data_IF_373931928265
#
_entry.id   IF_373931928265
#
_cell.length_a   1.000
_cell.length_b   1.000
_cell.length_c   1.000
_cell.angle_alpha   90.00
_cell.angle_beta   90.00
_cell.angle_gamma   90.00
#
_symmetry.space_group_name_H-M   'P 1'
#
loop_
_entity.id
_entity.type
_entity.pdbx_description
1 polymer ?
#
# COMPACT_ATOMS: atom_id res chain seq x y z
N UNK A 1 -14.60 8.26 -21.64
CA UNK A 1 -13.77 7.35 -21.97
C UNK A 1 -13.50 6.55 -22.74
N UNK A 2 -13.38 6.97 -24.13
CA UNK A 2 -12.48 6.26 -25.21
C UNK A 2 -11.53 6.98 -24.98
N UNK A 3 -11.08 8.09 -24.14
CA UNK A 3 -10.21 8.71 -23.29
C UNK A 3 -9.11 8.25 -22.47
N UNK A 4 -9.01 6.92 -22.09
CA UNK A 4 -8.25 6.44 -21.06
C UNK A 4 -7.66 5.55 -21.30
N UNK A 5 -7.35 4.88 -22.56
CA UNK A 5 -6.64 3.53 -23.15
C UNK A 5 -5.99 4.25 -23.57
N UNK A 6 -4.83 3.80 -24.05
CA UNK A 6 -4.26 4.06 -25.55
C UNK A 6 -4.30 3.50 -26.30
N UNK A 7 -3.91 4.29 -27.35
CA UNK A 7 -4.65 4.14 -28.76
C UNK A 7 -4.05 2.85 -29.54
N UNK A 8 -2.93 2.09 -29.25
CA UNK A 8 -2.14 1.33 -29.69
C UNK A 8 -3.05 0.16 -28.90
N UNK A 9 -3.56 0.03 -27.78
CA UNK A 9 -3.82 -1.13 -26.95
C UNK A 9 -5.36 -1.06 -27.28
N UNK A 10 -6.01 -0.15 -27.46
CA UNK A 10 -7.58 0.28 -28.11
C UNK A 10 -7.67 -0.82 -29.54
N UNK A 11 -6.70 -0.28 -30.29
CA UNK A 11 -6.38 -0.89 -31.78
C UNK A 11 -6.25 -2.49 -31.98
N UNK A 12 -5.86 -2.96 -30.97
CA UNK A 12 -5.54 -4.48 -30.66
C UNK A 12 -6.68 -4.99 -29.84
N UNK A 13 -6.99 -4.38 -29.05
CA UNK A 13 -8.26 -4.96 -28.47
C UNK A 13 -9.82 -4.78 -29.81
N UNK A 14 -9.94 -3.73 -30.26
CA UNK A 14 -10.78 -3.53 -31.53
C UNK A 14 -10.82 -4.89 -32.71
N UNK A 15 -9.14 -4.64 -32.92
CA UNK A 15 -9.08 -6.26 -34.10
C UNK A 15 -9.66 -7.48 -33.56
N UNK A 16 -9.07 -7.59 -32.30
CA UNK A 16 -9.30 -9.17 -31.45
C UNK A 16 -11.08 -8.97 -31.42
N UNK A 17 -11.79 -8.13 -31.06
CA UNK A 17 -13.20 -7.66 -30.87
C UNK A 17 -14.16 -7.89 -32.26
N UNK A 18 -13.48 -7.61 -33.72
CA UNK A 18 -13.64 -7.80 -34.53
C UNK A 18 -13.70 -9.00 -35.50
N UNK A 19 -12.23 -9.10 -35.28
CA UNK A 19 -12.41 -10.66 -35.81
C UNK A 19 -12.40 -12.19 -34.55
N UNK A 20 -12.80 -11.80 -33.63
CA UNK A 20 -13.62 -12.66 -32.99
C UNK A 20 -14.93 -13.03 -33.26
N UNK A 21 -15.40 -14.45 -32.17
CA UNK A 21 -16.65 -14.30 -32.39
C UNK A 21 -17.25 -13.45 -31.36
N UNK A 22 -18.46 -13.24 -31.05
CA UNK A 22 -19.31 -12.22 -30.19
C UNK A 22 -19.10 -13.20 -28.92
N UNK A 23 -18.54 -12.85 -28.05
CA UNK A 23 -18.65 -13.75 -26.41
C UNK A 23 -19.05 -12.75 -25.53
N UNK A 24 -19.44 -13.47 -24.82
CA UNK A 24 -19.78 -12.87 -22.82
C UNK A 24 -18.71 -12.88 -22.65
N UNK A 25 -18.36 -12.47 -21.46
CA UNK A 25 -16.92 -12.06 -20.54
C UNK A 25 -16.67 -13.14 -19.80
N UNK A 26 -17.83 -14.07 -19.49
CA UNK A 26 -17.76 -15.67 -19.07
C UNK A 26 -17.43 -16.32 -19.70
N UNK A 27 -18.06 -16.41 -21.07
CA UNK A 27 -17.63 -17.27 -22.32
C UNK A 27 -15.87 -17.71 -22.38
N UNK A 28 -15.64 -16.05 -22.29
CA UNK A 28 -14.21 -16.00 -22.79
C UNK A 28 -13.54 -17.03 -21.69
N UNK A 29 -13.33 -16.97 -20.75
CA UNK A 29 -12.74 -17.28 -19.40
C UNK A 29 -12.80 -18.42 -19.50
N UNK A 30 -14.61 -19.12 -20.01
CA UNK A 30 -14.76 -20.64 -19.65
C UNK A 30 -13.64 -20.86 -20.70
N UNK A 31 -13.89 -20.83 -22.27
CA UNK A 31 -12.87 -21.54 -23.23
C UNK A 31 -11.33 -21.33 -23.11
N UNK A 32 -10.81 -20.48 -21.77
CA UNK A 32 -9.79 -20.30 -21.24
C UNK A 32 -9.27 -21.69 -20.52
N UNK A 33 -10.29 -22.42 -20.05
CA UNK A 33 -10.27 -23.66 -19.21
C UNK A 33 -10.42 -22.76 -17.52
N UNK A 34 -11.27 -22.16 -17.36
CA UNK A 34 -11.54 -21.76 -15.98
C UNK A 34 -12.98 -22.74 -15.62
N UNK A 35 -12.94 -23.52 -14.47
CA UNK A 35 -13.76 -24.38 -14.10
C UNK A 35 -14.66 -23.02 -13.60
N UNK A 36 -16.05 -23.62 -13.49
CA UNK A 36 -17.16 -22.86 -12.70
C UNK A 36 -17.23 -21.35 -13.42
N UNK A 37 -16.49 -20.79 -14.50
CA UNK A 37 -16.50 -19.65 -15.05
C UNK A 37 -17.43 -18.45 -14.38
N UNK A 38 -19.34 -19.25 -14.80
CA UNK A 38 -20.20 -18.67 -14.18
C UNK A 38 -20.36 -17.94 -13.01
N UNK A 39 -19.78 -19.15 -11.69
CA UNK A 39 -19.50 -18.71 -10.46
C UNK A 39 -18.44 -17.53 -10.20
N UNK A 40 -17.19 -17.90 -11.22
CA UNK A 40 -16.25 -17.25 -10.78
C UNK A 40 -15.91 -15.71 -11.81
N UNK A 41 -16.98 -15.12 -12.58
CA UNK A 41 -17.04 -14.30 -13.68
C UNK A 41 -16.72 -12.90 -12.74
N UNK A 42 -17.05 -12.77 -11.53
CA UNK A 42 -16.42 -11.26 -10.71
C UNK A 42 -15.21 -11.51 -10.23
N UNK A 43 -14.26 -12.45 -10.12
CA UNK A 43 -12.96 -12.61 -10.36
C UNK A 43 -11.86 -11.59 -10.59
N UNK A 44 -10.56 -11.39 -10.68
CA UNK A 44 -9.89 -10.90 -11.67
C UNK A 44 -8.89 -11.71 -11.93
N UNK A 45 -8.60 -12.82 -11.91
CA UNK A 45 -7.51 -14.07 -11.94
C UNK A 45 -8.04 -15.47 -11.53
N UNK A 46 -7.65 -16.43 -12.13
CA UNK A 46 -8.21 -17.82 -12.23
C UNK A 46 -6.73 -18.71 -12.44
N UNK A 47 -7.35 -20.04 -11.63
CA UNK A 47 -6.70 -21.00 -12.19
C UNK A 47 -7.55 -21.71 -13.03
N UNK A 48 -6.45 -22.11 -13.50
CA UNK A 48 -6.81 -22.92 -15.89
C UNK A 48 -6.25 -24.15 -15.25
N UNK A 49 -7.46 -25.39 -16.46
CA UNK A 49 -6.33 -26.39 -16.62
C UNK A 49 -4.95 -26.26 -16.80
N UNK A 50 -4.09 -27.59 -16.42
CA UNK A 50 -3.01 -27.67 -16.88
C UNK A 50 -2.50 -26.48 -15.71
N UNK A 51 -2.85 -25.87 -14.44
CA UNK A 51 -2.31 -25.21 -13.28
C UNK A 51 -1.64 -23.93 -14.23
N UNK A 52 -2.80 -23.67 -15.44
CA UNK A 52 -2.14 -22.27 -16.42
C UNK A 52 -3.08 -20.98 -15.26
N UNK A 53 -2.28 -19.71 -15.20
CA UNK A 53 -2.69 -18.86 -14.44
C UNK A 53 -3.60 -17.80 -15.43
N UNK A 54 -4.58 -17.64 -15.54
CA UNK A 54 -5.66 -16.50 -16.46
C UNK A 54 -5.28 -14.84 -15.74
N UNK A 55 -4.87 -14.23 -15.87
CA UNK A 55 -5.45 -12.63 -15.04
C UNK A 55 -6.30 -11.46 -15.80
N UNK A 56 -6.77 -11.21 -15.33
CA UNK A 56 -7.60 -9.96 -16.24
C UNK A 56 -6.38 -8.74 -16.41
N UNK A 57 -6.17 -8.44 -17.38
CA UNK A 57 -5.40 -6.96 -17.58
C UNK A 57 -5.98 -5.60 -18.09
N UNK A 58 -6.53 -4.63 -17.00
CA UNK A 58 -7.52 -3.55 -17.57
C UNK A 58 -6.52 -2.38 -18.26
N UNK A 59 -7.29 -2.11 -19.37
CA UNK A 59 -6.60 -1.60 -21.01
C UNK A 59 -6.00 -0.41 -20.47
N UNK A 60 -7.06 0.78 -19.42
CA UNK A 60 -6.57 1.85 -18.87
C UNK A 60 -5.54 1.52 -18.25
N UNK A 61 -5.14 1.06 -17.68
CA UNK A 61 -3.66 1.03 -17.10
C UNK A 61 -2.26 0.17 -17.99
N UNK A 62 -2.37 -0.07 -19.14
CA UNK A 62 -1.87 -0.59 -20.19
C UNK A 62 -0.88 0.60 -20.45
N UNK A 63 0.70 0.41 -20.58
CA UNK A 63 1.56 1.29 -20.94
C UNK A 63 2.44 0.74 -22.03
N UNK A 64 2.46 1.08 -23.16
CA UNK A 64 3.26 0.52 -24.39
C UNK A 64 4.23 1.22 -23.96
N UNK A 65 5.49 0.62 -23.39
CA UNK A 65 6.99 0.64 -24.21
C UNK A 65 7.63 0.54 -25.50
N UNK A 66 8.64 0.63 -25.54
CA UNK A 66 9.76 0.43 -26.96
C UNK A 66 9.44 -0.50 -27.61
N UNK A 67 9.85 -1.00 -28.92
CA UNK A 67 9.42 -2.41 -29.45
C UNK A 67 8.18 -2.76 -29.77
N UNK A 68 6.93 -2.39 -29.39
CA UNK A 68 5.64 -2.59 -29.10
C UNK A 68 5.18 -3.93 -28.04
N UNK A 69 6.19 -3.90 -27.01
CA UNK A 69 6.26 -4.72 -25.70
C UNK A 69 5.35 -3.57 -25.01
N UNK A 70 4.48 -4.32 -24.48
CA UNK A 70 3.46 -3.52 -23.27
C UNK A 70 3.92 -3.61 -21.60
N UNK A 71 3.60 -3.07 -20.81
CA UNK A 71 3.62 -3.59 -19.02
C UNK A 71 2.35 -2.79 -18.69
N UNK A 72 2.00 -3.24 -17.12
CA UNK A 72 1.12 -2.69 -16.27
C UNK A 72 1.64 -2.90 -14.93
N UNK A 73 1.42 -2.06 -14.00
CA UNK A 73 1.89 -2.39 -12.67
C UNK A 73 0.61 -3.01 -12.13
N UNK A 74 0.93 -3.74 -11.03
CA UNK A 74 0.56 -4.62 -10.48
C UNK A 74 0.41 -3.98 -8.63
N UNK A 75 -0.72 -3.39 -8.03
CA UNK A 75 -1.16 -2.85 -6.55
C UNK A 75 -0.90 -4.21 -5.92
N UNK A 76 -0.03 -4.38 -5.07
CA UNK A 76 0.45 -5.09 -3.71
C UNK A 76 -0.73 -4.77 -2.61
N UNK A 77 -1.05 -3.93 -2.38
CA UNK A 77 -1.69 -2.71 -1.71
C UNK A 77 -3.13 -3.64 -1.40
N UNK A 78 -3.79 -4.79 -0.93
CA UNK A 78 -4.72 -5.31 -0.75
C UNK A 78 -6.07 -5.34 -0.02
N UNK A 79 -5.98 -3.55 0.95
CA UNK A 79 -6.48 -3.20 1.39
C UNK A 79 -7.41 -1.61 0.79
N UNK A 80 -6.48 -1.22 -0.25
CA UNK A 80 -7.36 -0.01 -0.84
C UNK A 80 -7.36 -0.58 -2.14
N UNK A 81 -8.85 0.26 -2.50
CA UNK A 81 -9.21 0.43 -3.74
C UNK A 81 -8.21 0.94 -4.79
N UNK A 82 -8.00 0.93 -6.20
CA UNK A 82 -7.66 1.27 -6.85
C UNK A 82 -7.82 2.58 -7.49
N UNK A 83 -6.65 4.14 -7.75
CA UNK A 83 -7.25 5.04 -8.33
C UNK A 83 -6.76 5.79 -7.31
N UNK A 84 -6.70 7.18 -7.60
CA UNK A 84 -6.25 8.11 -6.68
C UNK A 84 -7.80 8.73 -5.87
N UNK A 85 -7.29 8.54 -4.14
CA UNK A 85 -8.50 8.32 -3.42
C UNK A 85 -9.13 7.09 -3.51
N UNK A 86 -8.78 6.47 -3.83
CA UNK A 86 -9.33 4.78 -3.24
C UNK A 86 -9.33 4.64 -2.02
N UNK A 87 -10.77 4.27 -1.45
CA UNK A 87 -10.80 4.08 -0.19
C UNK A 87 -11.10 2.48 0.06
N UNK A 88 -11.21 2.54 1.29
CA UNK A 88 -11.16 1.14 1.76
C UNK A 88 -12.01 -0.29 1.13
N UNK A 89 -11.19 -1.03 0.72
CA UNK A 89 -11.71 -2.34 0.05
C UNK A 89 -12.58 -2.92 0.92
N UNK A 90 -13.44 -3.48 0.92
CA UNK A 90 -14.54 -3.97 1.93
C UNK A 90 -13.78 -5.58 2.09
N UNK A 91 -14.41 -6.73 2.71
CA UNK A 91 -13.67 -7.91 3.01
C UNK A 91 -13.98 -8.88 1.66
N UNK A 92 -14.95 -8.60 1.21
CA UNK A 92 -14.83 -9.41 0.18
C UNK A 92 -13.98 -9.43 -0.99
N UNK A 93 -14.17 -7.81 -1.07
CA UNK A 93 -12.74 -7.31 -2.26
C UNK A 93 -11.52 -7.99 -1.70
N UNK A 94 -11.24 -7.71 -0.27
CA UNK A 94 -9.81 -8.19 0.32
C UNK A 94 -9.45 -9.20 -0.25
N UNK A 95 -10.54 -10.37 -0.12
CA UNK A 95 -10.36 -11.32 -0.24
C UNK A 95 -9.83 -11.55 -1.75
N UNK A 96 -10.83 -11.46 -2.81
CA UNK A 96 -10.30 -11.09 -4.27
C UNK A 96 -8.84 -10.76 -4.69
N UNK A 97 -8.46 -9.69 -3.93
CA UNK A 97 -7.31 -9.18 -4.06
C UNK A 97 -6.17 -10.06 -3.24
N UNK A 98 -6.73 -10.95 -2.37
CA UNK A 98 -5.37 -11.60 -2.14
C UNK A 98 -5.45 -12.82 -2.79
N UNK A 99 -6.14 -13.42 -3.21
CA UNK A 99 -6.35 -14.43 -4.22
C UNK A 99 -5.35 -14.13 -5.25
N UNK A 100 -6.00 -12.87 -6.12
CA UNK A 100 -5.05 -12.55 -7.61
C UNK A 100 -3.77 -12.74 -7.10
N UNK A 101 -3.47 -11.78 -6.18
CA UNK A 101 -2.03 -11.52 -5.83
C UNK A 101 -0.89 -13.22 -5.27
N UNK A 102 -1.93 -13.86 -5.18
CA UNK A 102 -1.80 -15.17 -4.46
C UNK A 102 -1.40 -15.77 -6.21
N UNK A 103 -2.07 -15.88 -6.87
CA UNK A 103 -1.63 -16.72 -8.39
C UNK A 103 -0.76 -15.51 -9.06
N UNK A 104 -0.99 -14.44 -9.07
CA UNK A 104 0.57 -13.83 -9.61
C UNK A 104 1.82 -13.94 -8.83
N UNK A 105 2.04 -14.04 -7.71
CA UNK A 105 3.18 -14.43 -7.03
C UNK A 105 3.84 -15.63 -7.40
N UNK A 106 2.68 -16.87 -7.51
CA UNK A 106 3.05 -18.34 -7.74
C UNK A 106 3.72 -18.04 -9.26
N UNK A 107 3.31 -17.57 -10.19
CA UNK A 107 3.66 -17.51 -11.34
C UNK A 107 4.84 -16.96 -11.40
N UNK A 108 5.00 -15.79 -10.53
CA UNK A 108 6.45 -15.20 -10.40
C UNK A 108 7.69 -15.86 -9.66
N UNK A 109 7.02 -16.34 -8.45
CA UNK A 109 8.14 -17.65 -7.96
C UNK A 109 8.31 -19.08 -8.71
N UNK A 110 7.22 -19.31 -9.86
CA UNK A 110 7.73 -20.37 -10.61
C UNK A 110 8.59 -19.90 -11.61
N UNK A 111 8.65 -18.68 -12.57
CA UNK A 111 8.79 -18.16 -13.67
C UNK A 111 7.64 -18.46 -14.67
N UNK A 112 6.64 -18.64 -14.10
CA UNK A 112 5.39 -19.56 -14.80
C UNK A 112 4.61 -18.30 -15.91
N UNK A 113 4.31 -18.08 -17.11
CA UNK A 113 3.73 -17.49 -17.98
C UNK A 113 2.19 -17.26 -17.57
N UNK A 114 1.40 -16.20 -17.72
CA UNK A 114 0.20 -15.82 -17.04
C UNK A 114 -0.47 -15.67 -18.95
N UNK A 115 -1.76 -16.10 -19.04
CA UNK A 115 -2.92 -15.91 -19.82
C UNK A 115 -3.24 -14.43 -19.42
N UNK A 116 -3.65 -14.22 -20.63
CA UNK A 116 -3.92 -12.80 -20.13
C UNK A 116 -5.45 -12.26 -20.95
N UNK A 117 -6.22 -11.77 -20.32
CA UNK A 117 -7.87 -11.39 -20.55
C UNK A 117 -7.82 -9.44 -20.43
N UNK A 118 -7.53 -8.67 -21.68
CA UNK A 118 -7.62 -7.61 -21.79
C UNK A 118 -9.27 -7.07 -21.46
N UNK A 119 -9.17 -6.10 -21.15
CA UNK A 119 -10.42 -5.73 -20.48
C UNK A 119 -11.03 -4.27 -20.62
N UNK A 120 -12.05 -3.39 -21.11
CA UNK A 120 -12.36 -1.83 -20.84
C UNK A 120 -13.58 -1.92 -20.51
N UNK A 121 -13.72 -1.01 -18.92
CA UNK A 121 -15.15 -1.01 -18.79
C UNK A 121 -15.63 0.64 -19.13
N UNK A 122 -17.65 0.26 -18.96
CA UNK A 122 -18.01 1.17 -19.13
C UNK A 122 -17.89 2.12 -17.82
N UNK A 123 -17.50 1.93 -16.63
CA UNK A 123 -17.81 2.62 -15.35
C UNK A 123 -15.87 2.84 -15.02
N UNK A 124 -16.27 3.45 -14.17
CA UNK A 124 -14.83 3.70 -13.82
C UNK A 124 -14.21 2.28 -12.24
N UNK A 125 -13.10 2.13 -12.93
CA UNK A 125 -12.53 1.23 -12.41
C UNK A 125 -12.77 0.50 -11.17
N UNK A 126 -12.76 1.57 -9.77
CA UNK A 126 -13.27 1.19 -8.49
C UNK A 126 -14.51 1.19 -8.54
N UNK A 127 -15.34 1.20 -9.24
CA UNK A 127 -17.07 0.98 -9.31
C UNK A 127 -16.71 -0.60 -9.84
N UNK A 128 -15.81 -1.11 -10.81
CA UNK A 128 -16.27 -2.74 -11.22
C UNK A 128 -15.70 -3.40 -10.45
N UNK A 129 -14.75 -3.05 -8.92
CA UNK A 129 -14.66 -3.85 -7.48
C UNK A 129 -15.77 -3.55 -6.93
N UNK A 130 -17.13 -3.28 -7.08
CA UNK A 130 -17.65 -2.70 -5.74
C UNK A 130 -19.14 -3.66 -6.62
N UNK A 131 -19.64 -3.43 -8.07
CA UNK A 131 -20.97 -3.46 -8.12
C UNK A 131 -20.70 -4.82 -9.07
N UNK A 132 -21.21 -6.30 -8.39
CA UNK A 132 -21.25 -6.92 -9.44
C UNK A 132 -22.16 -7.05 -11.46
N UNK A 133 -22.52 -6.56 -11.31
CA UNK A 133 -23.26 -6.18 -12.24
C UNK A 133 -22.74 -4.81 -13.04
N UNK A 134 -21.56 -4.03 -12.33
CA UNK A 134 -21.00 -3.12 -13.19
C UNK A 134 -20.88 -4.03 -14.53
N UNK A 135 -21.14 -2.85 -16.07
CA UNK A 135 -21.08 -3.50 -17.26
C UNK A 135 -19.52 -3.00 -18.08
N UNK A 136 -18.93 -4.83 -17.81
CA UNK A 136 -17.26 -4.93 -18.52
C UNK A 136 -18.30 -4.52 -20.14
N UNK A 137 -17.20 -3.09 -20.65
CA UNK A 137 -17.44 -3.17 -22.05
C UNK A 137 -17.13 -4.04 -23.19
N UNK A 138 -15.33 -4.58 -22.78
CA UNK A 138 -15.59 -5.44 -24.04
C UNK A 138 -14.30 -6.58 -22.98
N UNK A 139 -13.93 -7.83 -23.09
CA UNK A 139 -13.18 -8.37 -22.71
C UNK A 139 -12.57 -9.31 -23.79
N UNK A 140 -11.26 -9.09 -24.14
CA UNK A 140 -11.02 -10.05 -25.45
C UNK A 140 -9.42 -10.93 -24.80
N UNK A 141 -9.49 -12.18 -25.06
CA UNK A 141 -7.87 -12.81 -24.78
C UNK A 141 -6.80 -12.00 -26.01
N UNK A 142 -5.27 -11.99 -24.80
CA UNK A 142 -4.08 -11.69 -25.22
C UNK A 142 -3.81 -13.38 -25.77
N UNK A 143 -3.18 -13.02 -27.09
CA UNK A 143 -2.68 -14.07 -27.44
C UNK A 143 -1.15 -13.88 -27.25
N UNK A 144 -0.44 -12.98 -26.77
CA UNK A 144 0.87 -12.92 -26.32
C UNK A 144 1.37 -13.87 -25.05
N UNK A 145 1.97 -13.49 -24.59
CA UNK A 145 2.77 -14.40 -23.22
C UNK A 145 2.96 -13.22 -22.64
N UNK A 146 2.41 -13.48 -21.31
CA UNK A 146 2.55 -12.39 -20.32
C UNK A 146 3.20 -12.75 -19.13
N UNK A 147 4.20 -11.80 -17.76
CA UNK A 147 5.00 -12.80 -16.94
C UNK A 147 4.80 -11.83 -15.99
N UNK A 148 5.03 -11.82 -14.69
CA UNK A 148 5.24 -11.07 -13.65
C UNK A 148 6.69 -10.33 -13.77
N UNK A 149 7.44 -9.81 -14.43
CA UNK A 149 8.98 -9.40 -14.67
C UNK A 149 9.41 -8.45 -13.49
N UNK A 150 8.60 -7.90 -12.13
CA UNK A 150 9.35 -7.94 -10.76
C UNK A 150 8.23 -8.30 -10.06
N UNK A 151 8.90 -7.97 -8.73
CA UNK A 151 7.61 -8.23 -7.49
C UNK A 151 8.36 -7.17 -6.15
N UNK A 152 7.96 -6.32 -6.20
CA UNK A 152 8.32 -5.40 -4.96
C UNK A 152 8.05 -4.73 -3.80
N UNK A 153 8.06 -5.64 -2.69
CA UNK A 153 6.87 -5.81 -1.72
C UNK A 153 7.19 -4.17 -0.99
N UNK A 154 8.12 -3.62 -1.24
CA UNK A 154 8.80 -1.98 -0.35
C UNK A 154 7.76 -1.13 -1.33
N UNK A 155 7.94 -1.11 -2.23
CA UNK A 155 6.99 -0.16 -3.06
C UNK A 155 5.59 -0.98 -3.07
N UNK A 156 5.57 -1.66 -2.53
CA UNK A 156 3.75 -2.43 -2.96
C UNK A 156 3.47 -2.40 -4.29
N UNK A 157 4.07 -2.99 -5.03
CA UNK A 157 4.11 -2.87 -6.31
C UNK A 157 4.71 -4.40 -7.60
N UNK A 158 4.09 -4.67 -8.35
CA UNK A 158 4.84 -5.63 -9.02
C UNK A 158 4.11 -4.93 -10.80
N UNK A 159 5.13 -5.59 -11.51
CA UNK A 159 5.52 -5.33 -12.89
C UNK A 159 4.96 -6.40 -14.01
N UNK A 160 3.90 -6.48 -14.40
CA UNK A 160 3.51 -7.94 -15.45
C UNK A 160 4.13 -6.93 -16.91
N UNK A 161 4.65 -7.32 -17.54
CA UNK A 161 5.27 -7.85 -19.14
C UNK A 161 4.59 -8.30 -19.83
N UNK A 162 4.14 -8.11 -21.21
CA UNK A 162 3.79 -8.68 -22.27
C UNK A 162 4.84 -9.02 -23.28
N UNK A 163 5.34 -10.26 -23.49
CA UNK A 163 5.90 -11.06 -24.60
C UNK A 163 7.67 -11.17 -24.12
N UNK A 164 8.72 -10.93 -24.46
CA UNK A 164 9.82 -11.92 -24.29
C UNK A 164 9.98 -11.31 -22.94
N UNK A 165 10.58 -12.38 -22.00
CA UNK A 165 11.30 -12.29 -21.13
C UNK A 165 12.84 -11.78 -20.98
N UNK A 166 12.73 -10.92 -20.03
CA UNK A 166 14.02 -10.09 -19.78
C UNK A 166 14.04 -8.90 -20.06
N UNK A 167 12.95 -8.44 -20.32
CA UNK A 167 12.65 -7.24 -20.71
C UNK A 167 11.91 -5.98 -19.46
N UNK A 168 12.15 -5.44 -19.14
CA UNK A 168 11.89 -3.97 -17.86
C UNK A 168 11.49 -3.07 -18.39
N UNK A 169 10.47 -2.46 -18.28
CA UNK A 169 10.45 -0.73 -17.94
C UNK A 169 11.31 -0.23 -17.45
N UNK A 170 12.02 1.06 -17.72
CA UNK A 170 12.43 1.96 -17.20
C UNK A 170 11.86 2.67 -16.39
N UNK A 171 12.85 3.30 -15.34
CA UNK A 171 12.25 3.75 -14.00
C UNK A 171 11.32 5.05 -14.52
N UNK A 172 11.75 6.04 -15.60
CA UNK A 172 10.93 6.67 -15.87
C UNK A 172 9.51 6.70 -16.43
N UNK A 173 9.50 5.24 -17.14
CA UNK A 173 8.35 4.52 -17.92
C UNK A 173 7.26 4.30 -16.05
N UNK A 174 8.06 3.73 -15.31
CA UNK A 174 7.18 3.12 -14.01
C UNK A 174 6.55 4.87 -13.38
N UNK A 175 7.17 5.51 -13.55
CA UNK A 175 6.75 6.53 -12.88
C UNK A 175 5.73 7.19 -13.40
N UNK A 176 5.93 7.14 -14.71
CA UNK A 176 4.44 7.94 -15.79
C UNK A 176 3.37 6.96 -15.12
N UNK A 177 3.74 5.67 -15.43
CA UNK A 177 2.66 4.31 -15.12
C UNK A 177 1.68 4.70 -13.79
N UNK A 178 2.71 4.98 -12.80
CA UNK A 178 2.14 4.99 -11.68
C UNK A 178 1.05 5.86 -11.35
N UNK A 179 1.67 7.33 -12.38
CA UNK A 179 0.76 8.24 -12.30
C UNK A 179 -0.79 7.89 -13.04
N UNK A 180 -0.74 7.07 -13.45
CA UNK A 180 -2.15 6.56 -13.81
C UNK A 180 -3.26 6.36 -12.78
N UNK A 181 -2.54 5.66 -11.96
CA UNK A 181 -3.29 5.10 -10.36
C UNK A 181 -3.27 3.74 -10.34
N UNK A 182 -2.94 3.04 -11.15
CA UNK A 182 -3.08 1.45 -11.39
C UNK A 182 -2.21 0.83 -9.59
N UNK A 183 -1.07 2.00 -9.27
CA UNK A 183 -0.81 1.68 -8.01
C UNK A 183 -0.56 2.60 -7.25
N UNK A 184 -0.73 2.65 -5.86
CA UNK A 184 -0.02 3.88 -5.22
C UNK A 184 1.22 5.04 -5.32
N UNK A 185 0.97 6.27 -5.71
CA UNK A 185 1.83 7.02 -5.80
C UNK A 185 3.31 6.84 -5.39
N UNK A 186 4.39 6.61 -5.87
CA UNK A 186 5.48 6.80 -4.93
C UNK A 186 5.37 7.78 -3.76
N UNK A 187 5.57 7.32 -2.85
CA UNK A 187 5.61 8.50 -1.65
C UNK A 187 7.15 8.93 -2.21
N UNK A 188 7.17 10.07 -2.53
CA UNK A 188 8.39 11.39 -2.91
C UNK A 188 9.10 11.22 -1.69
N UNK A 189 9.91 10.53 -1.68
CA UNK A 189 11.03 10.81 -0.87
C UNK A 189 11.19 12.77 -1.45
N UNK A 190 9.97 13.41 -0.86
CA UNK A 190 10.47 14.86 -1.15
C UNK A 190 11.17 15.23 0.06
N UNK A 191 12.97 15.51 -0.37
CA UNK A 191 13.20 16.19 0.70
C UNK A 191 13.04 17.45 1.44
N UNK A 192 11.88 18.18 0.76
CA UNK A 192 10.60 18.91 1.27
C UNK A 192 9.81 18.46 2.12
N UNK A 193 9.48 17.56 2.42
CA UNK A 193 8.40 17.21 2.82
C UNK A 193 8.29 16.14 4.16
N UNK A 194 9.73 15.77 4.60
CA UNK A 194 10.05 15.70 6.04
C UNK A 194 9.03 16.12 6.76
N UNK A 195 7.85 15.50 7.57
CA UNK A 195 7.55 16.15 8.78
C UNK A 195 8.44 16.60 9.42
N UNK A 196 8.44 17.68 10.05
CA UNK A 196 9.88 18.39 10.42
C UNK A 196 9.72 17.83 12.11
N UNK A 197 10.93 17.51 12.29
CA UNK A 197 10.99 16.72 13.81
C UNK A 197 10.25 17.74 15.07
N UNK A 198 9.64 18.67 14.71
CA UNK A 198 8.71 19.02 15.71
C UNK A 198 7.32 18.47 15.19
N UNK A 199 6.76 18.42 14.09
CA UNK A 199 5.94 17.42 13.46
C UNK A 199 5.60 16.47 14.30
N UNK A 200 6.75 16.02 13.97
CA UNK A 200 6.68 14.22 14.72
C UNK A 200 6.53 14.00 16.37
N UNK A 201 7.02 14.75 16.90
CA UNK A 201 7.21 15.33 17.88
C UNK A 201 5.29 15.48 18.44
N UNK A 202 5.26 16.29 18.10
CA UNK A 202 3.87 16.88 18.22
C UNK A 202 2.74 15.75 18.06
N UNK A 203 2.62 15.36 16.61
CA UNK A 203 1.91 14.04 16.06
C UNK A 203 1.98 12.77 17.68
N UNK A 204 3.29 12.49 17.78
CA UNK A 204 3.49 11.59 19.38
C UNK A 204 3.01 11.93 20.45
N UNK A 205 3.11 13.49 20.61
CA UNK A 205 2.28 14.08 21.99
C UNK A 205 0.78 14.11 21.98
N UNK A 206 -0.01 14.21 20.35
CA UNK A 206 -0.79 13.93 20.40
C UNK A 206 -1.69 12.37 20.40
N UNK A 207 -0.99 11.74 19.87
CA UNK A 207 -1.56 9.94 20.06
C UNK A 207 -1.27 9.65 21.80
N UNK A 208 -0.73 10.05 22.71
CA UNK A 208 -0.26 9.52 23.55
C UNK A 208 -1.26 10.14 24.44
N UNK A 209 -1.79 11.71 24.01
CA UNK A 209 -2.78 12.08 24.88
C UNK A 209 -4.21 11.43 24.47
N UNK A 210 -3.97 11.16 23.16
CA UNK A 210 -5.84 10.32 22.93
C UNK A 210 -5.46 8.72 23.56
N UNK A 211 -4.23 8.38 23.21
CA UNK A 211 -4.19 7.20 24.10
C UNK A 211 -5.14 7.31 26.09
N UNK A 212 -4.05 8.12 26.43
CA UNK A 212 -4.36 7.90 27.67
C UNK A 212 -5.83 8.32 28.03
N UNK A 213 -5.94 9.78 27.34
CA UNK A 213 -7.50 10.06 27.34
C UNK A 213 -8.87 9.50 27.44
N UNK A 214 -8.75 7.97 25.99
CA UNK A 214 -9.48 7.19 25.95
C UNK A 214 -9.59 6.30 27.32
N UNK A 215 -8.78 5.79 28.16
CA UNK A 215 -8.69 5.27 29.69
C UNK A 215 -9.57 6.12 30.42
N UNK A 216 -9.45 7.33 30.20
CA UNK A 216 -10.37 7.93 31.28
C UNK A 216 -9.54 8.73 32.03
N UNK A 217 -7.56 8.80 31.71
CA UNK A 217 -7.37 9.53 32.52
C UNK A 217 -6.91 11.32 31.75
N UNK A 218 -6.30 12.54 32.73
CA UNK A 218 -6.15 13.52 32.06
C UNK A 218 -4.58 13.50 32.01
N UNK A 219 -4.49 14.24 30.71
CA UNK A 219 -3.22 14.66 30.70
C UNK A 219 -3.18 16.01 30.10
N UNK A 220 -2.03 16.42 30.80
CA UNK A 220 -1.58 17.84 30.07
C UNK A 220 -0.09 17.93 29.68
N UNK A 221 -0.20 18.68 28.23
CA UNK A 221 1.13 19.53 27.90
C UNK A 221 2.08 20.17 28.89
N UNK A 222 3.01 19.71 29.18
CA UNK A 222 4.02 20.65 29.99
C UNK A 222 5.36 20.71 29.49
N UNK A 223 5.20 20.65 28.30
CA UNK A 223 6.93 20.52 27.27
C UNK A 223 7.24 21.94 27.16
N UNK A 224 6.66 23.08 27.39
CA UNK A 224 6.91 24.39 27.70
C UNK A 224 7.72 24.62 28.64
N UNK A 225 7.11 24.18 30.15
CA UNK A 225 7.71 24.57 31.19
C UNK A 225 9.09 23.55 31.42
N UNK A 226 9.45 22.51 30.51
CA UNK A 226 11.03 22.29 30.69
C UNK A 226 11.55 21.26 31.61
N UNK A 227 10.63 20.56 32.14
CA UNK A 227 10.64 19.98 33.24
C UNK A 227 10.85 18.38 33.03
N UNK A 228 12.17 18.33 32.37
CA UNK A 228 12.62 17.04 31.34
C UNK A 228 11.65 15.87 31.25
N UNK A 229 10.18 16.32 30.95
CA UNK A 229 9.14 15.16 30.69
C UNK A 229 8.32 16.39 29.85
N UNK A 230 7.20 15.82 28.76
CA UNK A 230 6.08 16.37 27.90
C UNK A 230 4.95 16.48 27.89
N UNK A 231 4.50 15.19 29.22
CA UNK A 231 2.94 14.57 29.23
C UNK A 231 3.48 14.74 30.56
N UNK A 232 2.19 14.88 31.67
CA UNK A 232 2.10 14.61 32.37
C UNK A 232 0.56 13.87 32.66
N UNK A 233 0.71 12.62 33.40
CA UNK A 233 -1.08 11.68 33.01
C UNK A 233 -1.43 11.99 34.76
N UNK A 234 -2.30 12.37 35.07
CA UNK A 234 -2.86 12.46 36.40
C UNK A 234 -4.24 11.30 36.38
N UNK A 235 -4.64 10.82 37.45
CA UNK A 235 -5.84 10.15 37.98
C UNK A 235 -7.35 10.87 38.16
N UNK A 236 -8.63 11.02 38.18
CA UNK A 236 -9.63 11.51 38.54
C UNK A 236 -9.44 12.53 39.77
N UNK A 237 -8.95 12.27 40.52
CA UNK A 237 -8.40 13.25 42.14
C UNK A 237 -7.03 13.91 41.86
N UNK A 238 -6.35 13.73 40.29
CA UNK A 238 -5.26 14.74 40.50
C UNK A 238 -4.08 14.20 40.74
N UNK A 239 -3.89 12.59 40.96
CA UNK A 239 -2.22 11.82 41.50
C UNK A 239 -1.90 11.50 40.39
N UNK A 240 -0.56 12.64 40.00
CA UNK A 240 0.46 11.93 38.77
C UNK A 240 0.56 10.75 38.74
N UNK A 241 0.04 9.82 37.88
CA UNK A 241 0.75 8.40 37.25
C UNK A 241 2.11 8.04 36.47
N UNK A 242 2.08 9.18 35.81
CA UNK A 242 3.10 9.18 34.75
C UNK A 242 3.74 10.49 34.58
N UNK A 243 4.94 10.83 34.05
CA UNK A 243 5.70 11.76 33.73
C UNK A 243 5.79 11.53 32.33
N UNK A 244 5.88 11.39 31.25
CA UNK A 244 6.25 10.88 30.02
C UNK A 244 7.05 12.11 28.89
N UNK A 245 8.69 11.78 29.15
CA UNK A 245 9.12 12.19 28.30
C UNK A 245 8.89 11.99 26.61
N UNK A 246 8.78 12.20 26.18
CA UNK A 246 8.30 12.05 24.34
C UNK A 246 8.84 11.81 22.96
N UNK A 247 9.48 10.84 22.79
CA UNK A 247 10.25 10.60 20.86
C UNK A 247 8.88 9.92 19.92
N UNK A 248 8.58 10.92 19.12
CA UNK A 248 8.22 9.91 18.22
C UNK A 248 9.22 9.87 17.25
N UNK A 249 9.23 8.72 16.35
CA UNK A 249 9.88 8.20 15.11
C UNK A 249 9.02 8.23 13.64
N UNK A 250 9.44 8.33 12.73
CA UNK A 250 8.64 7.91 11.76
C UNK A 250 9.72 7.25 10.64
N UNK A 251 8.96 6.27 9.30
CA UNK A 251 9.94 5.26 8.85
C UNK A 251 11.19 6.51 8.23
N UNK A 252 12.14 5.59 8.03
CA UNK A 252 13.45 6.47 7.11
C UNK A 252 14.04 7.58 8.22
N UNK A 253 13.68 8.31 9.70
CA UNK A 253 13.95 8.56 10.79
C UNK A 253 13.28 7.96 12.15
N UNK A 254 14.47 6.95 12.82
CA UNK A 254 14.04 6.15 13.80
C UNK A 254 15.23 6.74 15.36
N UNK A 255 15.89 7.58 14.79
CA UNK A 255 17.02 7.77 15.41
C UNK A 255 16.23 9.04 16.49
N UNK A 256 17.01 9.16 18.00
CA UNK A 256 16.31 10.40 18.74
C UNK A 256 16.96 10.78 19.86
N UNK A 257 17.60 12.14 20.45
CA UNK A 257 18.35 12.28 21.79
C UNK A 257 17.10 12.33 22.52
N UNK A 258 18.01 12.17 23.96
CA UNK A 258 17.16 12.94 25.12
C UNK A 258 18.18 14.25 25.26
N UNK A 259 17.47 15.24 26.12
CA UNK A 259 17.79 16.51 26.03
C UNK A 259 18.59 16.11 27.32
N UNK A 260 19.24 17.48 28.10
CA UNK A 260 19.77 17.16 29.13
C UNK A 260 18.76 17.39 30.30
N UNK A 261 17.63 18.28 30.06
CA UNK A 261 16.84 18.06 30.99
C UNK A 261 16.15 16.66 31.41
N UNK A 262 15.60 16.09 30.51
CA UNK A 262 15.10 15.10 30.51
C UNK A 262 16.18 13.75 31.18
N UNK A 263 17.54 13.98 30.56
CA UNK A 263 18.55 13.17 30.91
C UNK A 263 18.71 13.45 32.47
N UNK A 264 18.59 14.64 33.40
CA UNK A 264 18.53 14.89 34.71
C UNK A 264 17.27 14.21 35.00
N UNK A 265 15.66 14.35 34.30
CA UNK A 265 14.98 13.66 34.45
C UNK A 265 14.67 11.84 34.91
N UNK A 266 15.54 11.33 34.35
CA UNK A 266 16.02 9.84 34.03
C UNK A 266 16.61 9.52 35.54
N UNK A 267 17.48 10.00 36.38
CA UNK A 267 17.63 9.75 37.62
C UNK A 267 16.68 9.93 38.07
N UNK A 268 15.68 10.73 38.39
CA UNK A 268 14.55 11.35 39.18
C UNK A 268 13.64 9.63 39.50
N UNK A 269 13.79 8.82 38.52
CA UNK A 269 13.12 7.68 38.58
C UNK A 269 11.40 7.78 38.76
N UNK A 270 10.75 7.04 39.12
CA UNK A 270 9.42 7.26 39.02
C UNK A 270 8.84 8.54 39.48
N UNK A 271 7.72 8.77 39.04
CA UNK A 271 6.92 8.20 37.65
C UNK A 271 7.19 8.66 36.16
N UNK A 272 8.61 8.96 36.76
CA UNK A 272 8.85 9.32 34.92
C UNK A 272 9.09 8.51 33.47
N UNK A 273 8.86 7.94 32.92
CA UNK A 273 8.68 7.41 31.95
C UNK A 273 8.97 7.93 30.19
N UNK A 274 10.06 7.16 29.58
CA UNK A 274 10.28 7.22 28.27
C UNK A 274 9.50 6.82 27.49
N UNK A 275 8.49 7.47 26.73
CA UNK A 275 7.55 6.84 25.51
C UNK A 275 7.87 7.27 24.42
N UNK A 276 8.30 6.26 23.63
CA UNK A 276 8.63 5.90 22.32
C UNK A 276 7.35 5.80 21.51
N UNK A 277 7.00 6.50 20.36
CA UNK A 277 5.93 6.42 19.70
C UNK A 277 6.27 6.24 18.12
N UNK A 278 6.02 4.74 17.74
CA UNK A 278 6.77 4.21 16.60
C UNK A 278 5.55 4.68 15.49
N UNK A 279 6.30 5.18 14.02
CA UNK A 279 5.47 5.36 13.40
C UNK A 279 4.28 6.90 13.29
N UNK A 280 4.68 7.73 14.28
CA UNK A 280 3.71 8.75 14.98
C UNK A 280 3.07 9.48 14.05
N UNK A 281 2.83 9.90 12.61
CA UNK A 281 2.51 10.05 11.61
C UNK A 281 1.50 9.36 11.10
N UNK A 282 1.89 8.16 11.04
CA UNK A 282 0.65 7.20 10.60
C UNK A 282 -0.54 6.80 11.41
N UNK A 283 -1.64 5.96 11.01
CA UNK A 283 -2.92 5.22 11.60
C UNK A 283 -2.15 3.96 11.68
N UNK A 284 -0.36 3.57 11.61
CA UNK A 284 -0.29 2.17 12.44
C UNK A 284 0.63 2.80 13.60
N UNK A 285 0.15 3.84 14.36
CA UNK A 285 1.00 4.34 15.60
C UNK A 285 0.93 3.82 16.55
N UNK A 286 2.10 3.45 17.23
CA UNK A 286 2.20 2.13 17.90
C UNK A 286 3.26 3.29 19.33
N UNK A 287 2.99 2.75 20.48
CA UNK A 287 3.80 3.49 21.80
C UNK A 287 4.68 2.43 22.29
N UNK A 288 5.54 2.67 22.85
CA UNK A 288 6.30 1.78 24.28
C UNK A 288 7.09 2.60 25.77
N UNK A 289 6.57 2.42 26.21
CA UNK A 289 6.69 3.35 27.60
C UNK A 289 8.21 2.19 28.14
N UNK A 290 9.09 3.04 28.61
CA UNK A 290 10.55 2.28 29.44
C UNK A 290 10.70 3.42 30.71
N UNK A 291 11.20 2.29 31.83
CA UNK A 291 11.57 2.93 32.66
C UNK A 291 12.58 3.77 32.97
N UNK A 292 13.38 4.37 33.45
CA UNK A 292 14.52 4.74 33.79
C UNK A 292 15.48 4.37 33.47
N UNK A 293 15.66 2.53 34.22
CA UNK A 293 16.97 1.46 33.96
C UNK A 293 16.57 0.86 32.52
N UNK A 294 15.17 1.11 32.10
CA UNK A 294 15.29 0.57 30.86
C UNK A 294 15.47 1.40 29.29
N UNK A 295 16.28 2.63 29.56
CA UNK A 295 16.24 3.92 28.48
C UNK A 295 17.22 3.01 27.49
N UNK A 296 18.97 2.60 27.82
CA UNK A 296 19.41 1.87 27.18
C UNK A 296 18.88 0.81 25.90
N UNK A 297 17.65 0.64 26.55
CA UNK A 297 16.81 -0.76 25.64
C UNK A 297 16.19 0.00 24.48
N UNK A 298 15.93 1.55 24.60
CA UNK A 298 15.11 1.97 23.62
C UNK A 298 15.22 2.03 22.19
N UNK A 299 14.59 1.32 21.45
CA UNK A 299 15.15 1.28 19.94
C UNK A 299 14.70 3.15 19.40
N UNK A 300 16.31 3.02 18.85
CA UNK A 300 16.18 4.54 18.13
C UNK A 300 17.42 5.49 19.00
N UNK A 301 17.34 5.18 20.37
CA UNK A 301 18.22 5.91 21.28
C UNK A 301 19.53 6.16 20.45
N UNK A 302 19.63 7.45 20.25
CA UNK A 302 21.19 7.79 19.58
C UNK A 302 22.54 7.69 20.76
N UNK A 303 23.79 7.45 20.83
CA UNK A 303 24.28 7.54 22.03
C UNK A 303 24.85 8.80 21.85
N UNK A 304 25.85 9.40 23.14
CA UNK A 304 26.24 10.38 23.57
C UNK A 304 27.50 10.48 22.21
N UNK A 305 28.04 11.37 21.28
CA UNK A 305 29.06 11.93 20.95
C UNK A 305 29.06 12.72 22.26
N UNK A 306 30.84 12.33 22.49
CA UNK A 306 31.33 13.14 23.36
C UNK A 306 31.97 14.53 22.56
#
# INVERSE_FOLDING_TARGET
MDKEVDAAVLAVINEKRLLGDKRTPVEIIARMGVFDARQQAAESAWLATGDNIIATVWAEFVSPGEGGRWFCLESLDTLRRLGDGGGERTEVQVRRAKDRLALLKRAFDRDQGLRVVLQTNRVAIADVETDKAAKVSVRVPDDQEWHVAAWDAEEKMAVLVRGERGWQPGAAEIDIARARGSVPAKRRDDPGAQASQDDVQAAAKAYLTKHFSGYGYRTEDVSAQRLGHDIQVSDKKGNTLLKLAVKGTVPGRTGFRLTTEERAAVAQGDPWRLAVVTEATSPAASHKLYKSTEINNASGLEPLLD
#
